data_IF_507333929228
#
_entry.id   IF_507333929228
#
_cell.length_a   1.000
_cell.length_b   1.000
_cell.length_c   1.000
_cell.angle_alpha   90.00
_cell.angle_beta   90.00
_cell.angle_gamma   90.00
#
_symmetry.space_group_name_H-M   'P 1'
#
loop_
_entity.id
_entity.type
_entity.pdbx_description
1 polymer ?
#
# COMPACT_ATOMS: atom_id res chain seq x y z
N UNK A 1 -20.38 -13.02 -6.33
CA UNK A 1 -19.12 -12.70 -6.75
C UNK A 1 -19.04 -12.42 -8.03
N UNK A 2 -18.50 -11.33 -8.36
CA UNK A 2 -18.43 -11.27 -10.06
C UNK A 2 -16.70 -12.01 -10.05
N UNK A 3 -16.32 -12.61 -10.58
CA UNK A 3 -14.99 -12.88 -10.78
C UNK A 3 -14.16 -12.58 -11.88
N UNK A 4 -13.08 -11.95 -12.16
CA UNK A 4 -12.47 -11.48 -12.86
C UNK A 4 -11.34 -12.61 -13.57
N UNK A 5 -10.95 -12.41 -14.95
CA UNK A 5 -10.07 -13.50 -15.58
C UNK A 5 -8.74 -13.29 -15.14
N UNK A 6 -8.29 -12.19 -14.70
CA UNK A 6 -6.90 -11.41 -13.92
C UNK A 6 -7.47 -10.00 -13.86
N UNK A 7 -5.81 -9.56 -13.00
CA UNK A 7 -6.07 -8.43 -12.64
C UNK A 7 -6.18 -6.82 -13.40
N UNK A 8 -5.44 -7.19 -14.81
CA UNK A 8 -5.50 -5.94 -15.65
C UNK A 8 -7.30 -5.84 -15.65
N UNK A 9 -7.63 -7.07 -16.18
CA UNK A 9 -9.56 -6.74 -16.37
C UNK A 9 -10.10 -6.41 -15.06
N UNK A 10 -9.29 -6.51 -13.92
CA UNK A 10 -10.30 -5.82 -12.93
C UNK A 10 -10.09 -4.79 -12.83
N UNK A 11 -8.81 -4.43 -13.31
CA UNK A 11 -8.15 -3.41 -13.13
C UNK A 11 -9.08 -1.96 -14.06
N UNK A 12 -9.14 -2.79 -15.63
CA UNK A 12 -10.05 -1.89 -16.29
C UNK A 12 -11.66 -1.94 -16.46
N UNK A 13 -12.46 -2.81 -15.26
CA UNK A 13 -13.59 -2.38 -14.68
C UNK A 13 -13.40 -1.54 -13.90
N UNK A 14 -12.67 -1.32 -12.29
CA UNK A 14 -12.28 -0.41 -11.85
C UNK A 14 -12.17 1.14 -12.01
N UNK A 15 -11.56 1.13 -13.70
CA UNK A 15 -11.17 2.20 -14.50
C UNK A 15 -12.70 2.94 -14.71
N UNK A 16 -13.46 1.74 -15.54
CA UNK A 16 -14.63 2.62 -15.80
C UNK A 16 -15.26 3.21 -14.25
N UNK A 17 -15.45 2.60 -13.03
CA UNK A 17 -16.07 3.18 -12.03
C UNK A 17 -15.37 4.56 -11.44
N UNK A 18 -14.09 4.89 -11.60
CA UNK A 18 -12.87 5.90 -11.91
C UNK A 18 -13.20 7.18 -12.89
N UNK A 19 -14.13 6.73 -13.88
CA UNK A 19 -13.93 7.91 -14.87
C UNK A 19 -14.21 9.06 -14.68
N UNK A 20 -14.88 9.58 -13.39
CA UNK A 20 -15.03 10.29 -12.99
C UNK A 20 -14.37 11.60 -12.25
N UNK A 21 -12.74 10.92 -12.20
CA UNK A 21 -11.62 11.46 -12.11
C UNK A 21 -10.73 11.88 -12.89
N UNK A 22 -11.07 11.49 -14.32
CA UNK A 22 -10.60 12.08 -15.45
C UNK A 22 -10.61 13.38 -15.51
N UNK A 23 -9.09 13.64 -15.95
CA UNK A 23 -9.13 15.12 -15.68
C UNK A 23 -8.74 16.12 -13.97
N UNK A 24 -8.73 15.08 -13.39
CA UNK A 24 -8.27 15.72 -12.22
C UNK A 24 -6.77 15.69 -11.77
N UNK A 25 -6.67 16.79 -10.74
CA UNK A 25 -5.00 15.71 -10.34
C UNK A 25 -4.92 14.47 -9.29
N UNK A 26 -4.77 13.47 -10.22
CA UNK A 26 -5.15 12.04 -9.80
C UNK A 26 -3.71 11.79 -9.31
N UNK A 27 -2.82 11.02 -8.24
CA UNK A 27 -2.18 9.85 -8.08
C UNK A 27 -2.31 8.41 -8.01
N UNK A 28 -2.23 7.64 -8.71
CA UNK A 28 -2.45 6.50 -8.79
C UNK A 28 -1.35 5.80 -8.02
N UNK A 29 -2.11 4.77 -7.04
CA UNK A 29 -1.01 4.12 -5.87
C UNK A 29 -1.20 2.88 -6.03
N UNK A 30 -0.60 2.11 -6.56
CA UNK A 30 -0.44 0.35 -6.27
C UNK A 30 0.33 -0.33 -4.84
N UNK A 31 -0.36 -1.06 -4.42
CA UNK A 31 0.18 -1.72 -3.43
C UNK A 31 0.50 -2.98 -3.89
N UNK A 32 1.96 -3.18 -3.74
CA UNK A 32 2.41 -4.17 -4.57
C UNK A 32 2.38 -5.85 -3.25
N UNK A 33 2.03 -6.93 -3.95
CA UNK A 33 2.56 -6.46 -5.27
C UNK A 33 1.29 -6.80 -6.24
N UNK A 34 0.48 -7.25 -5.79
CA UNK A 34 -0.82 -7.39 -6.24
C UNK A 34 -1.97 -6.54 -6.92
N UNK A 35 -1.88 -5.50 -6.38
CA UNK A 35 -2.30 -4.18 -6.60
C UNK A 35 -2.19 -3.44 -8.00
N UNK A 36 -0.29 -3.27 -7.99
CA UNK A 36 0.11 -2.57 -8.80
C UNK A 36 -0.40 -2.75 -10.27
N UNK A 37 -0.55 -4.27 -10.86
CA UNK A 37 -1.11 -4.72 -12.12
C UNK A 37 -2.69 -4.22 -12.16
N UNK A 38 -3.15 -3.62 -10.90
CA UNK A 38 -4.78 -3.40 -11.52
C UNK A 38 -4.52 -1.80 -11.48
N UNK A 39 -3.90 -1.19 -10.74
CA UNK A 39 -3.34 0.51 -10.73
C UNK A 39 -2.91 0.93 -11.73
N UNK A 40 -2.22 0.13 -12.75
CA UNK A 40 -1.64 0.35 -13.89
C UNK A 40 -2.50 0.82 -14.74
N UNK A 41 -3.48 -0.28 -15.03
CA UNK A 41 -4.97 -0.06 -16.02
C UNK A 41 -5.56 1.30 -15.87
N UNK A 42 -5.92 1.70 -14.58
CA UNK A 42 -6.61 2.44 -13.54
C UNK A 42 -5.91 4.27 -13.97
N UNK A 43 -4.43 4.36 -13.77
CA UNK A 43 -3.41 5.40 -14.10
C UNK A 43 -3.56 5.41 -15.79
N UNK A 44 -3.43 4.37 -16.03
CA UNK A 44 -3.55 4.54 -18.17
C UNK A 44 -4.59 5.33 -18.37
N UNK A 45 -5.99 4.76 -17.96
CA UNK A 45 -7.44 5.08 -18.26
C UNK A 45 -7.22 6.40 -17.75
N UNK A 46 -6.75 6.95 -16.67
CA UNK A 46 -7.48 8.24 -16.06
C UNK A 46 -5.96 9.16 -16.79
N UNK A 47 -5.62 9.17 -17.26
CA UNK A 47 -3.81 9.72 -17.78
C UNK A 47 -3.68 10.36 -16.40
N UNK A 48 -3.19 9.33 -15.56
CA UNK A 48 -2.70 9.55 -14.14
C UNK A 48 -1.06 9.26 -13.90
N UNK A 49 -0.21 9.75 -13.24
CA UNK A 49 0.93 9.22 -12.89
C UNK A 49 0.66 7.80 -12.04
N UNK A 50 1.38 6.96 -12.56
CA UNK A 50 1.46 5.18 -11.20
C UNK A 50 2.31 5.35 -10.24
N UNK A 51 2.24 5.39 -8.92
CA UNK A 51 3.41 5.03 -8.49
C UNK A 51 2.87 3.80 -7.32
N UNK A 52 3.85 3.64 -6.41
CA UNK A 52 3.68 2.27 -5.50
C UNK A 52 3.27 2.68 -4.23
N UNK A 53 3.15 2.37 -3.36
CA UNK A 53 2.97 2.34 -1.49
C UNK A 53 3.63 1.21 -0.99
N UNK A 54 4.92 1.58 -0.37
CA UNK A 54 5.43 0.59 0.95
C UNK A 54 5.26 0.82 1.46
N UNK A 55 4.93 -0.37 2.14
CA UNK A 55 4.20 -0.33 3.71
C UNK A 55 4.75 -1.79 4.35
N UNK A 56 4.88 -1.67 5.58
CA UNK A 56 5.13 -3.33 6.45
C UNK A 56 3.93 -3.05 7.69
N UNK A 57 3.23 -4.19 7.47
CA UNK A 57 2.22 -4.53 8.25
C UNK A 57 3.63 -4.41 10.00
N UNK A 58 3.10 -4.04 11.22
CA UNK A 58 3.65 -4.74 12.41
C UNK A 58 2.78 -5.70 12.80
N UNK A 59 2.85 -6.72 13.44
CA UNK A 59 2.58 -7.61 13.86
C UNK A 59 2.52 -7.74 15.48
N UNK A 60 2.07 -8.48 15.88
CA UNK A 60 1.79 -9.51 17.39
C UNK A 60 3.02 -10.80 17.49
N UNK A 61 3.99 -10.61 18.13
CA UNK A 61 4.63 -11.76 18.35
C UNK A 61 3.57 -13.14 18.68
N UNK A 62 3.57 -14.27 17.56
CA UNK A 62 2.95 -15.41 17.60
C UNK A 62 1.69 -15.32 16.77
N UNK A 63 1.07 -14.20 16.91
CA UNK A 63 -0.59 -13.62 16.25
C UNK A 63 0.03 -12.74 14.71
N UNK A 64 0.90 -12.71 14.32
CA UNK A 64 1.44 -12.14 13.09
C UNK A 64 0.06 -11.70 12.03
N UNK A 65 -0.98 -12.10 12.22
CA UNK A 65 -2.11 -11.74 11.01
C UNK A 65 -2.54 -10.12 12.01
N UNK A 66 -2.48 -10.11 13.29
CA UNK A 66 -2.75 -9.61 13.78
C UNK A 66 -2.46 -8.00 14.01
N UNK A 67 -2.65 -6.74 13.93
CA UNK A 67 -1.71 -5.99 13.50
C UNK A 67 -1.32 -4.95 14.69
N UNK A 68 -0.58 -4.66 14.86
CA UNK A 68 -0.53 -3.48 15.79
C UNK A 68 -0.13 -2.23 15.05
N UNK A 69 0.61 -2.40 14.38
CA UNK A 69 0.49 -1.19 13.45
C UNK A 69 1.23 -1.15 11.86
N UNK A 70 1.37 -0.24 11.10
CA UNK A 70 2.75 0.12 10.47
C UNK A 70 3.67 0.50 10.18
N UNK A 71 4.41 0.44 9.09
CA UNK A 71 5.93 1.48 8.85
C UNK A 71 5.70 1.33 7.42
N UNK A 72 5.93 2.75 7.08
CA UNK A 72 6.07 3.51 5.76
C UNK A 72 7.56 3.62 5.29
N UNK A 73 7.64 4.40 4.50
CA UNK A 73 8.75 5.14 3.72
C UNK A 73 8.89 6.55 4.54
N UNK A 74 10.25 7.01 4.46
CA UNK A 74 10.64 8.34 5.39
C UNK A 74 10.53 8.12 6.75
N UNK A 75 10.40 7.35 7.01
CA UNK A 75 10.33 7.19 8.67
C UNK A 75 8.75 7.21 8.94
N UNK A 76 7.70 6.97 8.07
CA UNK A 76 6.06 6.70 8.51
C UNK A 76 5.76 5.58 9.27
N UNK A 77 5.20 5.91 10.16
CA UNK A 77 4.93 4.91 11.47
C UNK A 77 3.56 5.04 12.17
N UNK A 78 3.18 4.39 12.44
CA UNK A 78 1.42 4.46 12.64
C UNK A 78 1.24 2.99 13.83
N UNK A 79 0.76 3.09 14.51
CA UNK A 79 0.26 1.82 15.97
C UNK A 79 -0.88 2.60 16.46
N UNK A 80 -1.45 1.22 16.65
CA UNK A 80 -2.71 1.00 17.69
C UNK A 80 -1.80 1.25 18.69
N UNK A 81 -2.09 2.24 19.51
CA UNK A 81 -1.60 2.19 21.00
C UNK A 81 -2.34 0.75 22.23
N UNK A 82 -3.68 0.18 21.77
CA UNK A 82 -4.14 -0.46 22.47
C UNK A 82 -3.76 -2.02 22.32
N UNK A 83 -3.49 -2.33 21.02
CA UNK A 83 -2.78 -3.57 20.69
C UNK A 83 -0.87 -3.30 21.06
N UNK A 84 -0.85 -2.74 20.84
CA UNK A 84 0.81 -2.31 21.36
C UNK A 84 1.21 -2.60 22.83
N UNK A 85 0.36 -2.18 23.85
CA UNK A 85 0.17 -1.97 24.97
C UNK A 85 0.30 -3.78 25.66
N UNK A 86 -0.13 -4.74 24.56
CA UNK A 86 -0.25 -5.82 24.83
C UNK A 86 1.46 -6.64 24.79
N UNK A 87 2.28 -6.21 24.64
CA UNK A 87 3.60 -6.70 24.49
C UNK A 87 4.62 -5.55 25.54
N UNK A 88 5.92 -6.11 25.52
CA UNK A 88 7.11 -5.36 25.92
C UNK A 88 7.45 -4.26 24.92
N UNK A 89 7.88 -3.13 25.68
CA UNK A 89 8.93 -2.16 24.79
C UNK A 89 9.70 -2.83 23.82
N UNK A 90 10.81 -3.91 24.18
CA UNK A 90 11.95 -4.34 23.72
C UNK A 90 11.26 -5.25 22.91
N UNK A 91 9.86 -5.72 22.63
CA UNK A 91 9.78 -6.81 21.69
C UNK A 91 8.91 -6.06 20.67
N UNK A 92 8.62 -4.46 20.74
CA UNK A 92 8.31 -3.76 19.39
C UNK A 92 8.87 -3.32 19.07
N UNK A 93 10.32 -2.66 19.62
CA UNK A 93 11.34 -2.66 18.64
C UNK A 93 12.19 -3.30 18.22
N UNK A 94 12.41 -4.62 18.39
CA UNK A 94 13.08 -5.67 17.86
C UNK A 94 12.08 -6.20 16.83
N UNK A 95 10.62 -5.85 16.88
CA UNK A 95 9.43 -6.12 15.77
C UNK A 95 9.76 -5.20 14.41
N UNK A 96 9.61 -3.67 14.72
CA UNK A 96 10.07 -2.85 14.51
C UNK A 96 11.58 -2.56 13.57
N UNK A 97 12.21 -3.03 13.80
CA UNK A 97 13.84 -3.21 13.39
C UNK A 97 13.72 -4.10 12.73
N UNK A 98 13.22 -5.34 12.57
CA UNK A 98 12.99 -6.13 11.67
C UNK A 98 12.10 -6.09 10.45
N UNK A 99 10.98 -5.33 10.15
CA UNK A 99 10.37 -4.73 9.86
C UNK A 99 10.83 -4.21 8.97
N UNK A 100 11.45 -2.98 9.08
CA UNK A 100 11.62 -2.05 8.93
C UNK A 100 13.29 -2.26 8.03
N UNK A 101 13.97 -3.04 8.33
CA UNK A 101 15.15 -3.61 7.36
C UNK A 101 14.64 -4.12 6.37
N UNK A 102 13.00 -5.08 6.46
CA UNK A 102 12.80 -5.63 5.23
C UNK A 102 12.27 -4.40 4.23
N UNK A 103 11.30 -3.44 4.84
CA UNK A 103 11.04 -2.34 4.07
C UNK A 103 12.19 -1.81 3.68
N UNK A 104 13.61 -1.39 3.82
CA UNK A 104 13.84 -0.54 3.20
C UNK A 104 14.64 -1.91 2.15
N UNK A 105 14.99 -3.25 1.90
CA UNK A 105 14.57 -3.97 0.73
C UNK A 105 14.09 -4.06 0.01
N UNK A 106 12.64 -3.47 0.49
CA UNK A 106 11.37 -3.60 -0.25
C UNK A 106 11.78 -2.27 -1.36
N UNK A 107 11.78 -1.41 -0.49
CA UNK A 107 12.41 0.12 -1.19
C UNK A 107 12.99 0.26 -2.43
N UNK A 108 14.17 -0.32 -2.42
CA UNK A 108 15.10 -0.49 -2.96
C UNK A 108 14.46 -1.46 -4.03
N UNK A 109 14.10 -2.04 -4.11
CA UNK A 109 13.92 -3.05 -5.12
C UNK A 109 13.07 -2.62 -5.88
N UNK A 110 11.75 -1.94 -5.31
CA UNK A 110 10.78 -1.44 -5.93
C UNK A 110 10.39 0.18 -6.76
N UNK A 111 11.49 0.61 -5.56
CA UNK A 111 11.67 1.91 -6.37
C UNK A 111 13.23 2.44 -7.20
N UNK A 112 13.45 1.70 -7.02
CA UNK A 112 15.53 1.53 -7.98
C UNK A 112 15.07 2.50 -8.74
N UNK A 113 15.93 3.33 -6.91
CA UNK A 113 16.32 4.86 -7.16
C UNK A 113 15.32 5.87 -7.81
N UNK A 114 13.99 5.88 -7.93
CA UNK A 114 12.91 7.07 -8.47
C UNK A 114 12.63 7.46 -6.86
N UNK A 115 12.56 8.65 -7.18
CA UNK A 115 11.64 9.73 -5.84
C UNK A 115 10.35 9.12 -5.82
N UNK A 116 9.46 9.23 -5.29
CA UNK A 116 8.37 8.64 -4.69
C UNK A 116 7.50 10.40 -5.61
N UNK A 117 6.24 10.31 -5.91
CA UNK A 117 5.23 11.38 -6.53
C UNK A 117 4.59 11.85 -5.80
N UNK A 118 4.97 13.21 -5.79
CA UNK A 118 4.15 14.13 -4.86
C UNK A 118 2.70 14.05 -4.66
N UNK A 119 2.31 13.96 -3.29
CA UNK A 119 0.96 14.32 -3.31
C UNK A 119 0.19 15.20 -3.13
N UNK A 120 1.07 16.01 -2.58
CA UNK A 120 0.29 17.16 -1.62
C UNK A 120 -0.59 17.67 -3.26
N UNK A 121 -1.99 18.27 -2.97
CA UNK A 121 -2.69 19.07 -3.84
C UNK A 121 -3.11 17.79 -4.55
N UNK A 122 -3.18 16.52 -4.53
CA UNK A 122 -3.68 15.86 -5.93
C UNK A 122 -4.54 14.67 -4.93
N UNK A 123 -5.06 14.25 -5.80
CA UNK A 123 -6.35 12.71 -5.35
C UNK A 123 -5.33 11.88 -5.30
N UNK A 124 -5.43 11.10 -4.00
CA UNK A 124 -4.76 9.65 -4.09
C UNK A 124 -5.44 8.89 -4.42
N UNK A 125 -5.40 8.15 -5.57
CA UNK A 125 -6.11 6.61 -5.35
C UNK A 125 -5.54 5.60 -5.24
N UNK A 126 -5.89 5.27 -3.96
CA UNK A 126 -5.11 3.83 -3.43
C UNK A 126 -5.54 2.50 -4.01
N UNK A 127 -4.95 1.84 -4.52
CA UNK A 127 -5.28 0.50 -4.90
C UNK A 127 -4.58 -1.03 -4.89
N UNK A 128 -5.84 -1.96 -4.48
CA UNK A 128 -5.16 -3.15 -4.22
C UNK A 128 -5.41 -4.48 -5.15
N UNK A 129 -5.41 -5.49 -5.11
CA UNK A 129 -6.08 -6.77 -6.17
C UNK A 129 -7.48 -7.46 -5.01
N UNK A 130 -7.08 -7.51 -3.90
CA UNK A 130 -8.40 -7.64 -3.31
C UNK A 130 -8.01 -7.09 -1.98
N UNK A 131 -9.05 -7.04 -0.79
CA UNK A 131 -8.92 -6.71 0.49
C UNK A 131 -9.77 -7.53 1.68
N UNK A 132 -9.18 -8.81 2.06
CA UNK A 132 -9.84 -9.66 2.80
C UNK A 132 -9.94 -8.90 4.16
N UNK A 133 -9.22 -8.22 4.86
CA UNK A 133 -9.34 -7.80 6.06
C UNK A 133 -9.24 -6.14 6.49
N UNK A 134 -8.63 -5.85 5.20
CA UNK A 134 -8.10 -4.13 5.51
C UNK A 134 -7.18 -3.67 6.11
N UNK A 135 -6.14 -4.31 6.55
CA UNK A 135 -5.30 -4.12 7.35
C UNK A 135 -4.05 -3.71 6.92
N UNK A 136 -3.88 -4.02 5.82
CA UNK A 136 -2.75 -3.61 4.90
C UNK A 136 -3.39 -1.84 3.69
N UNK A 137 -4.80 -1.73 3.90
CA UNK A 137 -5.16 -0.35 3.24
C UNK A 137 -5.58 0.54 3.90
#
# INVERSE_FOLDING_TARGET
>A
MRRFADRETAGRELAKALDHLRGKPVVVLGLPRGGVPVAAEVAQALGAPLDVIVVRKLGLPGQPEVAMGAIGEEGARVLNPDIAALIGRADLERIEASERAELERRVSMWRAGKAAVPLTGHIAVIVDDGVATGATA
#
